data_IF_474941708802
#
_entry.id   IF_474941708802
#
_cell.length_a   1.000
_cell.length_b   1.000
_cell.length_c   1.000
_cell.angle_alpha   90.00
_cell.angle_beta   90.00
_cell.angle_gamma   90.00
#
_symmetry.space_group_name_H-M   'P 1'
#
loop_
_entity.id
_entity.type
_entity.pdbx_description
1 polymer ?
#
# COMPACT_ATOMS: atom_id res chain seq x y z
N UNK A 1 -6.32 12.21 14.23
CA UNK A 1 -5.12 11.63 14.21
C UNK A 1 -3.86 11.79 12.72
N UNK A 2 -3.08 12.54 13.04
CA UNK A 2 -2.02 12.37 11.27
C UNK A 2 -0.79 11.71 11.81
N UNK A 3 -0.61 11.03 10.42
CA UNK A 3 0.29 9.78 10.63
C UNK A 3 1.34 10.12 9.15
N UNK A 4 2.64 10.08 9.29
CA UNK A 4 3.57 10.10 8.23
C UNK A 4 3.19 7.85 7.82
N UNK A 5 2.88 8.08 6.37
CA UNK A 5 3.50 7.00 5.99
C UNK A 5 3.94 6.41 4.33
N UNK A 6 5.29 6.04 5.16
CA UNK A 6 5.73 5.25 3.74
C UNK A 6 5.58 3.81 3.25
N UNK A 7 4.87 4.05 2.13
CA UNK A 7 4.05 3.08 1.31
C UNK A 7 5.46 2.71 0.15
N UNK A 8 6.17 1.70 0.67
CA UNK A 8 7.80 1.50 0.16
C UNK A 8 7.72 0.60 -0.91
N UNK A 9 8.55 0.25 -1.89
CA UNK A 9 8.38 -0.84 -2.81
C UNK A 9 8.61 -2.33 -2.11
N UNK A 10 9.87 -2.53 -1.27
CA UNK A 10 10.17 -3.42 -0.24
C UNK A 10 9.22 -3.91 1.32
N UNK A 11 9.24 -2.29 1.47
CA UNK A 11 8.80 -2.41 3.00
C UNK A 11 7.78 -1.43 3.19
N UNK A 12 6.61 -1.12 3.96
CA UNK A 12 5.82 -0.40 4.67
C UNK A 12 6.25 0.39 5.58
N UNK A 13 5.94 1.39 6.30
CA UNK A 13 6.38 1.60 7.52
C UNK A 13 5.40 2.74 8.17
N UNK A 14 4.65 3.09 9.30
CA UNK A 14 3.92 4.35 9.69
C UNK A 14 4.40 5.07 10.72
N UNK A 15 4.99 6.15 10.63
CA UNK A 15 4.99 6.94 12.26
C UNK A 15 4.21 7.98 12.20
N UNK A 16 4.28 8.52 13.41
CA UNK A 16 3.58 9.16 14.20
C UNK A 16 4.85 10.10 15.04
N UNK A 17 4.39 11.32 15.52
CA UNK A 17 4.69 12.67 16.26
C UNK A 17 4.75 12.28 17.30
N UNK A 18 5.54 12.17 18.16
CA UNK A 18 5.59 12.06 19.51
C UNK A 18 7.31 12.85 20.40
N UNK A 19 6.41 13.78 21.02
CA UNK A 19 7.33 14.43 21.68
C UNK A 19 8.67 15.32 20.99
N UNK A 20 8.18 15.66 19.96
CA UNK A 20 8.70 16.55 18.70
C UNK A 20 9.96 15.50 17.72
N UNK A 21 9.44 14.12 17.80
CA UNK A 21 10.34 12.91 17.01
C UNK A 21 9.40 12.28 16.70
N UNK A 22 9.57 11.66 15.39
CA UNK A 22 9.11 10.37 14.87
C UNK A 22 9.26 9.49 15.50
N UNK A 23 7.97 8.66 15.53
CA UNK A 23 7.92 7.30 16.43
C UNK A 23 7.44 5.77 15.36
N UNK A 24 8.22 5.50 14.93
CA UNK A 24 7.50 4.27 14.15
C UNK A 24 6.33 3.20 15.15
N UNK A 25 5.43 3.14 14.31
CA UNK A 25 4.84 2.15 15.17
C UNK A 25 4.87 0.64 14.48
N UNK A 26 4.54 -0.61 15.49
CA UNK A 26 4.73 -1.71 15.31
C UNK A 26 3.38 -1.81 14.09
N UNK A 27 3.67 -3.00 13.17
CA UNK A 27 2.83 -2.92 12.09
C UNK A 27 2.46 -4.70 12.17
N UNK A 28 3.56 -5.73 11.94
CA UNK A 28 3.66 -6.85 12.16
C UNK A 28 4.25 -7.43 13.42
N UNK A 29 3.95 -8.70 14.35
CA UNK A 29 5.13 -9.00 15.31
C UNK A 29 5.80 -8.38 16.28
N UNK A 30 5.50 -7.27 16.01
CA UNK A 30 6.00 -5.83 17.09
C UNK A 30 7.18 -5.35 16.05
N UNK A 31 7.68 -5.60 14.88
CA UNK A 31 8.16 -5.12 13.98
C UNK A 31 7.24 -3.62 13.13
N UNK A 32 8.32 -2.43 13.20
CA UNK A 32 7.99 -1.66 12.49
C UNK A 32 7.57 -1.93 11.15
N UNK A 33 9.05 -2.71 10.50
CA UNK A 33 8.73 -2.58 9.24
C UNK A 33 7.56 -3.77 8.41
N UNK A 34 6.83 -3.50 7.69
CA UNK A 34 5.79 -4.63 6.95
C UNK A 34 6.08 -5.24 5.64
N UNK A 35 6.76 -6.31 5.28
CA UNK A 35 7.02 -6.79 3.95
C UNK A 35 5.96 -6.38 2.72
N UNK A 36 6.70 -5.32 1.82
CA UNK A 36 5.09 -5.29 0.86
C UNK A 36 5.02 -6.45 0.05
N UNK A 37 4.00 -7.10 0.69
CA UNK A 37 3.95 -8.37 -0.27
C UNK A 37 1.96 -9.10 0.44
N UNK A 38 1.44 -9.77 -0.36
CA UNK A 38 0.28 -10.28 -0.18
C UNK A 38 -0.06 -11.36 -0.76
N UNK A 39 -0.64 -12.60 0.09
CA UNK A 39 -1.37 -13.54 -0.54
C UNK A 39 -2.94 -14.16 -0.49
N UNK A 40 -3.45 -14.07 -1.34
CA UNK A 40 -5.16 -14.72 -1.34
C UNK A 40 -5.11 -15.84 -1.69
N UNK A 41 -5.83 -16.92 -1.78
CA UNK A 41 -6.53 -17.95 -2.37
C UNK A 41 -6.08 -17.93 -3.86
N UNK A 42 -6.97 -16.61 -4.87
CA UNK A 42 -6.82 -16.60 -5.95
C UNK A 42 -7.01 -14.87 -6.13
N UNK A 43 -6.32 -14.28 -7.17
CA UNK A 43 -6.37 -13.10 -7.71
C UNK A 43 -8.16 -12.34 -7.17
N UNK A 44 -8.95 -12.94 -7.45
CA UNK A 44 -10.35 -12.55 -7.40
C UNK A 44 -10.35 -12.67 -5.75
N UNK A 45 -10.19 -13.52 -4.73
CA UNK A 45 -10.55 -12.95 -3.76
C UNK A 45 -10.36 -11.74 -2.95
N UNK A 46 -8.69 -11.34 -3.56
CA UNK A 46 -8.34 -9.69 -3.11
C UNK A 46 -9.73 -9.08 -3.27
N UNK A 47 -10.19 -8.60 -4.44
CA UNK A 47 -11.55 -7.37 -4.77
C UNK A 47 -13.10 -8.34 -3.64
N UNK A 48 -12.51 -9.55 -3.65
CA UNK A 48 -13.99 -10.03 -2.95
C UNK A 48 -14.09 -9.81 -1.37
N UNK A 49 -12.51 -10.07 -0.90
CA UNK A 49 -12.58 -9.63 0.67
C UNK A 49 -12.54 -8.50 0.73
N UNK A 50 -12.34 -7.72 -0.17
CA UNK A 50 -11.60 -6.11 0.45
C UNK A 50 -13.14 -5.30 0.46
N UNK A 51 -13.69 -5.73 -0.60
CA UNK A 51 -15.21 -5.20 -0.90
C UNK A 51 -16.35 -6.02 0.43
N UNK A 52 -16.50 -7.03 -0.02
CA UNK A 52 -17.68 -7.90 0.73
C UNK A 52 -17.24 -7.77 2.22
N UNK A 53 -16.14 -8.03 2.16
CA UNK A 53 -16.02 -8.76 3.60
C UNK A 53 -15.16 -7.25 4.71
N UNK A 54 -14.71 -6.87 3.82
CA UNK A 54 -13.98 -5.56 4.74
C UNK A 54 -14.80 -4.39 4.55
N UNK A 55 -15.93 -3.99 3.58
CA UNK A 55 -16.84 -3.26 3.62
C UNK A 55 -16.17 -1.98 2.65
N UNK A 56 -14.89 -1.87 2.13
CA UNK A 56 -14.43 -1.39 1.26
C UNK A 56 -15.01 -0.28 0.56
N UNK A 57 -15.24 0.40 0.20
CA UNK A 57 -15.99 1.13 -1.21
C UNK A 57 -15.00 0.81 -2.69
N UNK A 58 -15.86 0.39 -3.59
CA UNK A 58 -15.29 0.18 -4.75
C UNK A 58 -14.43 1.05 -5.68
N UNK A 59 -15.04 2.81 -5.29
CA UNK A 59 -14.66 3.68 -6.23
C UNK A 59 -14.97 4.03 -7.37
N UNK A 60 -15.04 3.13 -8.17
CA UNK A 60 -15.20 3.25 -9.83
C UNK A 60 -16.11 2.32 -10.59
N UNK A 61 -16.39 2.26 -11.51
CA UNK A 61 -17.20 1.07 -12.23
C UNK A 61 -16.77 -0.02 -12.67
N UNK A 62 -14.97 0.30 -12.67
CA UNK A 62 -14.16 -0.99 -13.07
C UNK A 62 -13.92 -1.44 -12.18
N UNK A 63 -13.83 -0.79 -10.96
CA UNK A 63 -13.66 -2.09 -9.83
C UNK A 63 -15.45 -2.71 -9.63
N UNK A 64 -16.49 -2.09 -9.95
CA UNK A 64 -17.74 -2.83 -9.17
C UNK A 64 -17.37 -3.77 -9.92
N UNK A 65 -17.57 -3.47 -11.84
CA UNK A 65 -17.21 -4.98 -12.59
C UNK A 65 -16.08 -5.67 -12.44
N UNK A 66 -15.33 -5.37 -11.64
CA UNK A 66 -14.36 -6.50 -11.47
C UNK A 66 -14.40 -7.27 -10.04
N UNK A 67 -15.25 -6.73 -9.21
CA UNK A 67 -15.99 -7.44 -7.80
C UNK A 67 -16.97 -8.01 -8.45
N UNK A 68 -17.93 -8.07 -9.42
CA UNK A 68 -18.65 -8.77 -9.95
C UNK A 68 -18.03 -9.98 -10.47
N UNK A 69 -16.95 -9.77 -11.23
CA UNK A 69 -16.61 -11.19 -11.81
C UNK A 69 -15.73 -12.24 -10.81
N UNK A 70 -15.31 -11.18 -9.89
CA UNK A 70 -14.24 -12.01 -8.77
C UNK A 70 -15.64 -12.85 -8.33
N UNK A 71 -16.53 -11.96 -7.51
CA UNK A 71 -17.49 -13.31 -6.90
C UNK A 71 -18.08 -14.40 -7.69
N UNK A 72 -18.31 -13.95 -9.13
CA UNK A 72 -18.77 -15.32 -9.77
C UNK A 72 -17.50 -16.13 -10.00
N UNK A 73 -16.77 -15.52 -10.06
CA UNK A 73 -15.63 -16.70 -10.41
C UNK A 73 -15.35 -17.64 -9.24
N UNK A 74 -14.84 -17.07 -7.82
CA UNK A 74 -14.92 -17.85 -6.50
C UNK A 74 -15.94 -18.63 -6.47
N UNK A 75 -16.86 -18.57 -6.55
CA UNK A 75 -18.23 -19.11 -6.44
C UNK A 75 -18.10 -20.32 -7.68
N UNK A 76 -17.78 -20.07 -8.91
CA UNK A 76 -18.03 -21.09 -9.43
C UNK A 76 -16.37 -22.47 -9.44
N UNK A 77 -15.36 -22.05 -8.78
CA UNK A 77 -14.39 -22.56 -8.76
C UNK A 77 -14.74 -23.13 -7.06
N UNK A 78 -15.66 -23.00 -6.45
CA UNK A 78 -15.84 -23.08 -5.09
C UNK A 78 -14.57 -22.44 -4.07
N UNK A 79 -14.25 -21.56 -4.05
CA UNK A 79 -12.81 -20.85 -3.53
C UNK A 79 -13.97 -20.38 -2.50
N UNK A 80 -13.66 -20.59 -1.01
CA UNK A 80 -13.90 -19.94 0.12
C UNK A 80 -13.24 -18.81 0.34
N UNK A 81 -14.24 -17.39 0.53
CA UNK A 81 -13.62 -16.42 0.44
C UNK A 81 -14.21 -15.92 2.12
N UNK A 82 -13.36 -14.94 2.95
CA UNK A 82 -13.84 -14.86 4.31
C UNK A 82 -13.11 -13.64 4.61
N UNK A 83 -13.31 -12.93 5.84
CA UNK A 83 -12.35 -11.65 5.90
C UNK A 83 -10.78 -12.07 6.42
N UNK A 84 -10.84 -13.16 6.93
CA UNK A 84 -9.32 -14.11 6.65
C UNK A 84 -8.60 -14.10 5.44
N UNK A 85 -9.29 -14.46 4.07
CA UNK A 85 -8.31 -14.68 3.58
C UNK A 85 -7.49 -13.65 2.49
N UNK A 86 -6.90 -12.52 3.25
CA UNK A 86 -5.85 -11.98 2.47
C UNK A 86 -4.76 -11.91 3.82
N UNK A 87 -3.83 -12.32 3.51
CA UNK A 87 -2.53 -12.06 4.47
C UNK A 87 -1.25 -11.25 3.81
N UNK A 88 -0.60 -10.40 4.25
CA UNK A 88 0.01 -9.74 4.71
C UNK A 88 1.48 -9.90 5.01
N UNK A 89 2.51 -9.23 4.62
CA UNK A 89 3.70 -9.20 5.24
C UNK A 89 4.82 -10.78 5.24
N UNK A 90 5.76 -10.83 6.39
CA UNK A 90 5.71 -12.50 6.57
C UNK A 90 4.73 -13.78 6.40
N UNK A 91 3.75 -13.06 7.04
CA UNK A 91 2.80 -14.17 6.83
C UNK A 91 2.20 -14.32 5.20
N UNK A 92 2.25 -13.07 4.58
CA UNK A 92 2.12 -13.78 3.32
C UNK A 92 2.79 -14.36 2.68
N UNK A 93 3.92 -14.35 2.90
CA UNK A 93 5.82 -14.66 2.28
C UNK A 93 5.60 -16.32 2.86
N UNK A 94 5.28 -16.43 4.04
CA UNK A 94 4.91 -18.30 4.91
C UNK A 94 4.06 -18.84 3.84
N UNK A 95 2.73 -18.57 3.49
CA UNK A 95 1.97 -19.18 2.85
C UNK A 95 2.49 -19.48 1.61
N UNK A 96 3.12 -18.16 0.87
CA UNK A 96 3.91 -18.76 -0.44
C UNK A 96 4.62 -19.69 -0.60
N UNK A 97 5.81 -19.97 0.41
CA UNK A 97 6.72 -20.76 0.83
C UNK A 97 5.89 -22.11 0.88
N UNK A 98 5.11 -22.64 1.57
CA UNK A 98 3.94 -23.21 1.53
C UNK A 98 3.46 -23.99 0.72
N UNK A 99 2.77 -23.62 0.40
CA UNK A 99 1.90 -23.38 -1.30
C UNK A 99 1.90 -22.76 -2.38
N UNK A 100 3.21 -22.71 -3.24
CA UNK A 100 3.62 -21.69 -4.03
C UNK A 100 2.81 -21.67 -4.92
N UNK A 101 2.16 -22.98 -5.26
CA UNK A 101 0.99 -22.80 -7.29
C UNK A 101 -0.44 -22.87 -6.37
N UNK A 102 -0.68 -22.83 -5.22
CA UNK A 102 -1.95 -22.84 -4.80
C UNK A 102 -2.48 -21.69 -4.72
N UNK A 103 -1.70 -20.28 -4.49
CA UNK A 103 -2.26 -18.98 -4.12
C UNK A 103 -1.32 -17.65 -4.99
N UNK A 104 -2.94 -17.15 -4.74
CA UNK A 104 -2.04 -15.92 -5.57
C UNK A 104 -1.00 -14.90 -4.79
N UNK A 105 -0.14 -14.83 -5.15
CA UNK A 105 1.49 -13.76 -4.42
C UNK A 105 1.51 -12.97 -4.97
N UNK A 106 1.79 -11.68 -4.80
CA UNK A 106 1.96 -9.80 -4.95
C UNK A 106 3.18 -9.61 -4.04
N UNK A 107 4.50 -9.31 -4.95
CA UNK A 107 5.27 -8.77 -3.95
C UNK A 107 5.56 -7.56 -4.51
N UNK A 108 5.42 -6.30 -3.79
CA UNK A 108 6.22 -4.89 -4.35
C UNK A 108 4.83 -4.11 -4.79
N UNK A 109 3.17 -4.11 -5.03
CA UNK A 109 2.25 -4.10 -5.48
C UNK A 109 2.99 -2.26 -6.01
N UNK A 110 3.83 -1.39 -5.70
CA UNK A 110 3.85 -0.41 -5.78
C UNK A 110 4.37 -0.40 -6.95
N UNK A 111 5.40 -1.49 -7.77
CA UNK A 111 6.15 -1.49 -8.86
C UNK A 111 5.35 -0.95 -10.04
N UNK A 112 4.02 -1.74 -10.04
CA UNK A 112 3.02 -1.94 -11.42
C UNK A 112 2.78 -0.56 -11.34
N UNK A 113 2.29 0.51 -10.37
CA UNK A 113 1.59 2.01 -10.90
C UNK A 113 2.22 2.20 -11.99
N UNK A 114 3.13 2.62 -11.93
CA UNK A 114 3.31 3.46 -13.38
C UNK A 114 4.14 2.41 -14.86
N UNK A 115 3.53 1.39 -14.60
CA UNK A 115 3.51 0.64 -15.83
C UNK A 115 2.49 1.08 -16.96
N UNK A 116 3.15 1.34 -18.41
CA UNK A 116 2.55 1.58 -19.96
C UNK A 116 1.60 0.82 -20.04
N UNK A 117 0.45 1.24 -20.76
CA UNK A 117 -0.04 0.72 -21.67
C UNK A 117 -1.36 -0.25 -20.62
N UNK A 118 -1.42 -0.06 -19.43
CA UNK A 118 -2.82 -1.21 -19.00
C UNK A 118 -3.63 -0.75 -19.08
N UNK A 119 -4.41 -1.78 -19.32
CA UNK A 119 -5.80 -2.21 -19.00
C UNK A 119 -6.84 -1.59 -18.38
N UNK A 120 -8.12 -0.99 -18.42
CA UNK A 120 -8.81 -0.04 -17.05
C UNK A 120 -9.09 -1.17 -16.04
N UNK A 121 -9.51 -2.95 -16.32
CA UNK A 121 -9.62 -3.82 -15.79
C UNK A 121 -8.34 -4.30 -14.97
N UNK A 122 -7.19 -4.17 -14.94
CA UNK A 122 -5.94 -4.36 -14.38
C UNK A 122 -5.52 -3.03 -13.77
N UNK A 123 -5.63 -1.78 -14.14
CA UNK A 123 -5.54 -0.40 -12.83
C UNK A 123 -6.77 -0.45 -11.69
N UNK A 124 -7.88 -1.10 -12.32
CA UNK A 124 -8.83 -1.63 -11.05
C UNK A 124 -8.16 -2.28 -9.75
N UNK A 125 -7.71 -3.98 -10.25
CA UNK A 125 -6.83 -5.05 -9.89
C UNK A 125 -5.76 -3.74 -8.83
N UNK A 126 -4.52 -3.33 -9.45
CA UNK A 126 -3.62 -3.09 -9.17
C UNK A 126 -4.27 -1.68 -7.68
N UNK A 127 -4.78 -0.94 -8.15
CA UNK A 127 -6.05 -0.34 -6.96
C UNK A 127 -6.23 -1.05 -6.09
N UNK A 128 -7.04 -1.93 -6.32
CA UNK A 128 -7.69 -2.92 -4.91
C UNK A 128 -6.10 -3.61 -4.30
N UNK A 129 -5.54 -4.10 -4.70
CA UNK A 129 -4.19 -4.54 -4.37
C UNK A 129 -3.43 -3.49 -2.97
N UNK A 130 -3.20 -2.25 -3.81
CA UNK A 130 -2.59 -1.55 -3.10
C UNK A 130 -3.99 -0.65 -1.87
N UNK A 131 -5.04 -0.70 -2.50
CA UNK A 131 -6.16 -0.80 -1.12
C UNK A 131 -6.19 -1.86 -0.28
N UNK A 132 -6.11 -2.73 -0.20
CA UNK A 132 -5.89 -3.66 0.31
C UNK A 132 -4.73 -3.49 1.53
N UNK A 133 -3.50 -3.34 1.06
CA UNK A 133 -2.27 -3.42 1.64
C UNK A 133 -2.77 -1.87 2.51
N UNK A 134 -2.99 -1.03 2.20
CA UNK A 134 -3.42 0.73 2.93
C UNK A 134 -4.40 0.27 4.11
N UNK A 135 -5.40 -0.59 3.47
CA UNK A 135 -6.31 -0.57 4.50
C UNK A 135 -5.63 -1.62 6.01
N UNK A 136 -5.50 -2.57 5.73
CA UNK A 136 -4.67 -3.50 6.46
C UNK A 136 -3.66 -2.58 7.41
N UNK A 137 -2.42 -1.60 6.90
CA UNK A 137 -1.55 -1.04 7.85
C UNK A 137 -2.25 0.03 8.30
N UNK A 138 -3.27 0.73 7.75
CA UNK A 138 -4.24 1.55 8.59
C UNK A 138 -4.85 1.25 9.96
N UNK A 139 -5.14 -0.10 9.57
CA UNK A 139 -6.04 -1.02 10.67
C UNK A 139 -5.24 -1.38 12.09
N UNK A 140 -3.70 -1.93 11.61
CA UNK A 140 -2.84 -1.89 12.51
C UNK A 140 -2.34 -1.10 13.30
N UNK A 141 -2.02 0.53 12.50
CA UNK A 141 -1.73 1.33 13.27
C UNK A 141 -2.94 1.77 14.05
N UNK A 142 -4.03 1.86 13.80
CA UNK A 142 -5.37 2.30 14.63
C UNK A 142 -5.24 1.44 16.15
N UNK A 143 -5.13 0.23 16.09
CA UNK A 143 -4.84 -1.20 17.17
C UNK A 143 -3.62 -0.11 17.76
N UNK A 144 -2.40 0.03 17.27
CA UNK A 144 -1.45 0.42 18.27
C UNK A 144 -1.71 1.33 18.84
N UNK A 145 -2.72 2.50 18.40
CA UNK A 145 -3.18 3.69 18.55
C UNK A 145 -4.09 4.01 19.10
N UNK A 146 -4.88 3.02 19.37
CA UNK A 146 -6.19 3.03 20.15
C UNK A 146 -7.05 4.23 19.59
N UNK A 147 -6.53 4.90 18.41
CA UNK A 147 -7.30 5.67 17.55
C UNK A 147 -7.84 5.62 16.03
N UNK A 148 -8.56 6.46 15.38
CA UNK A 148 -9.03 6.52 14.46
C UNK A 148 -7.94 7.46 13.63
N UNK A 149 -7.12 6.83 12.23
CA UNK A 149 -6.36 8.01 11.33
C UNK A 149 -7.37 7.72 10.25
N UNK A 150 -7.18 9.48 10.30
CA UNK A 150 -8.29 9.76 9.20
C UNK A 150 -7.04 11.10 7.85
N UNK A 151 -5.78 11.21 8.47
CA UNK A 151 -5.06 12.50 8.15
C UNK A 151 -3.50 11.30 7.71
N UNK A 152 -3.08 11.45 6.52
CA UNK A 152 -1.78 10.93 6.34
C UNK A 152 -0.72 11.70 5.19
N UNK A 153 0.24 11.50 5.47
CA UNK A 153 1.40 11.86 4.43
C UNK A 153 1.76 10.81 3.73
N UNK A 154 1.86 10.65 2.82
CA UNK A 154 2.76 9.23 2.06
C UNK A 154 3.56 9.53 1.28
N UNK A 155 4.39 8.92 1.43
CA UNK A 155 6.10 8.85 0.80
C UNK A 155 5.33 8.75 -0.86
N UNK A 156 6.39 9.15 -1.72
CA UNK A 156 6.42 8.85 -2.94
C UNK A 156 7.71 9.22 -4.00
N UNK A 157 7.90 8.19 -4.55
CA UNK A 157 9.53 8.96 -5.17
C UNK A 157 9.30 9.73 -6.26
N UNK A 158 10.49 10.42 -6.53
CA UNK A 158 10.30 11.43 -7.47
C UNK A 158 9.48 10.98 -8.62
N UNK A 159 10.23 9.43 -9.37
CA UNK A 159 9.84 8.67 -10.57
C UNK A 159 8.94 7.76 -9.63
N UNK A 160 8.41 7.27 -9.96
CA UNK A 160 7.49 5.85 -10.60
C UNK A 160 8.46 4.89 -11.56
N UNK A 161 8.58 3.57 -11.35
CA UNK A 161 9.07 2.83 -12.21
C UNK A 161 8.11 2.72 -13.35
N UNK A 162 8.83 2.74 -14.40
CA UNK A 162 7.90 2.45 -15.84
C UNK A 162 8.73 3.93 -16.80
N UNK A 163 8.25 3.70 -17.89
CA UNK A 163 8.77 4.79 -19.17
C UNK A 163 8.44 5.56 -19.73
N UNK A 164 7.13 5.99 -18.96
CA UNK A 164 6.27 6.66 -19.18
C UNK A 164 6.18 8.64 -18.58
N UNK A 165 7.66 8.67 -18.12
CA UNK A 165 7.69 10.14 -17.40
C UNK A 165 6.34 10.78 -16.68
N UNK A 166 5.75 11.79 -16.88
CA UNK A 166 4.88 12.37 -15.85
C UNK A 166 3.50 11.94 -15.96
N UNK A 167 3.18 11.04 -17.12
CA UNK A 167 2.05 10.25 -17.14
C UNK A 167 2.09 9.29 -16.52
N UNK A 168 3.30 8.53 -16.46
CA UNK A 168 3.04 7.57 -15.62
C UNK A 168 3.07 7.80 -13.71
N UNK A 169 3.49 9.04 -13.54
CA UNK A 169 3.73 9.55 -12.33
C UNK A 169 2.34 9.71 -11.78
N UNK A 170 1.54 10.33 -13.07
CA UNK A 170 0.23 11.11 -12.73
C UNK A 170 -0.68 9.78 -12.29
N UNK A 171 -0.35 8.58 -13.06
CA UNK A 171 -1.40 7.27 -13.60
C UNK A 171 -1.09 6.92 -11.52
N UNK A 172 0.37 6.59 -11.34
CA UNK A 172 0.58 5.99 -10.05
C UNK A 172 0.27 6.67 -8.79
N UNK A 173 0.54 7.83 -8.29
CA UNK A 173 0.10 8.81 -7.58
C UNK A 173 -1.63 8.64 -7.55
N UNK A 174 -2.64 9.16 -8.55
CA UNK A 174 -3.91 9.01 -9.00
C UNK A 174 -4.12 7.72 -7.68
N UNK A 175 -3.76 6.25 -8.46
CA UNK A 175 -4.12 5.07 -7.66
C UNK A 175 -3.46 5.10 -6.45
N UNK A 176 -2.62 5.73 -6.10
CA UNK A 176 -2.29 5.29 -4.78
C UNK A 176 -3.06 6.41 -3.83
N UNK A 177 -2.98 7.55 -4.56
CA UNK A 177 -4.84 8.88 -3.61
C UNK A 177 -5.91 7.90 -3.85
N UNK A 178 -6.25 7.04 -4.97
CA UNK A 178 -8.16 6.70 -4.57
C UNK A 178 -8.32 5.81 -3.72
N UNK A 179 -6.77 4.73 -3.77
CA UNK A 179 -6.58 3.71 -2.88
C UNK A 179 -6.42 4.22 -0.98
N UNK A 180 -5.49 5.29 -1.15
CA UNK A 180 -5.71 5.80 0.06
C UNK A 180 -7.38 6.23 0.67
N UNK A 181 -7.52 6.80 0.06
CA UNK A 181 -8.80 7.11 -0.14
C UNK A 181 -10.47 6.39 0.59
N UNK A 182 -10.25 5.00 -0.49
CA UNK A 182 -11.07 4.07 -0.35
C UNK A 182 -10.58 3.02 1.18
N UNK A 183 -9.28 3.27 1.56
CA UNK A 183 -9.00 2.77 2.67
C UNK A 183 -9.52 3.47 3.96
N UNK A 184 -10.00 4.82 3.79
CA UNK A 184 -10.25 5.61 4.68
C UNK A 184 -9.65 6.63 5.53
N UNK A 185 -9.10 6.81 4.94
CA UNK A 185 -8.24 8.30 5.20
C UNK A 185 -8.81 9.43 4.06
N UNK A 186 -9.05 10.30 4.64
CA UNK A 186 -9.65 12.08 4.00
C UNK A 186 -8.47 12.96 4.00
N UNK A 187 -7.85 13.07 5.00
CA UNK A 187 -6.95 14.14 3.88
C UNK A 187 -5.52 13.41 3.71
N UNK A 188 -5.34 13.84 3.20
CA UNK A 188 -3.97 12.82 1.84
C UNK A 188 -3.34 13.94 1.34
N UNK A 189 -1.78 13.75 1.49
CA UNK A 189 -0.78 14.57 0.67
C UNK A 189 0.62 13.43 0.66
N UNK A 190 1.22 14.01 -0.50
CA UNK A 190 2.41 13.29 -0.73
C UNK A 190 3.32 14.20 -0.35
N UNK A 191 4.43 13.63 -0.20
CA UNK A 191 6.10 14.01 -0.06
C UNK A 191 6.67 12.95 -0.52
N UNK A 192 7.78 13.82 -1.54
CA UNK A 192 8.84 13.26 -2.17
C UNK A 192 9.62 12.52 -0.82
N UNK A 193 10.01 10.85 -1.09
CA UNK A 193 10.96 10.34 -0.07
C UNK A 193 12.24 10.92 -0.35
N UNK A 194 13.14 11.27 -1.17
CA UNK A 194 14.09 11.80 -0.38
C UNK A 194 14.13 13.38 -0.07
N UNK A 195 13.28 14.13 -0.17
CA UNK A 195 13.01 15.36 0.51
C UNK A 195 12.57 15.43 1.95
N UNK A 196 12.01 14.03 2.09
CA UNK A 196 11.24 13.82 3.35
C UNK A 196 12.50 13.18 4.55
N UNK A 197 14.00 12.52 3.68
CA UNK A 197 14.74 11.79 4.08
C UNK A 197 15.88 12.82 4.56
N UNK A 198 15.56 13.89 3.32
CA UNK A 198 16.75 15.54 3.65
C UNK A 198 15.97 16.08 5.36
N UNK A 199 14.87 16.31 5.65
CA UNK A 199 14.05 17.20 6.25
C UNK A 199 14.10 16.25 7.70
N UNK A 200 14.68 14.87 7.70
CA UNK A 200 14.82 13.74 9.37
C UNK A 200 16.36 14.11 9.43
N UNK A 201 17.10 14.27 8.42
CA UNK A 201 18.27 14.23 8.54
C UNK A 201 18.77 16.00 9.01
N UNK A 202 18.08 17.04 8.43
CA UNK A 202 18.01 18.55 9.27
C UNK A 202 17.90 18.24 10.12
N UNK A 203 16.81 17.97 11.49
CA UNK A 203 16.78 17.91 12.63
C UNK A 203 17.88 17.73 13.39
N UNK A 204 18.96 16.90 12.59
CA UNK A 204 20.43 16.83 13.37
C UNK A 204 21.33 17.70 13.17
N UNK A 205 21.24 18.54 12.35
CA UNK A 205 22.52 19.49 12.45
C UNK A 205 21.79 21.15 13.22
N UNK A 206 23.74 21.37 13.55
CA UNK A 206 23.51 22.24 14.64
C UNK A 206 24.31 23.41 13.54
N UNK A 207 24.34 23.39 12.52
CA UNK A 207 24.98 24.81 11.71
C UNK A 207 24.10 24.27 9.65
N UNK A 208 24.18 25.35 9.09
CA UNK A 208 23.92 25.36 7.99
C UNK A 208 24.85 24.57 6.99
N UNK A 209 24.24 23.27 6.16
CA UNK A 209 25.15 22.17 5.26
C UNK A 209 24.38 22.33 4.07
N UNK A 210 25.24 21.67 2.65
CA UNK A 210 24.82 21.37 2.03
C UNK A 210 24.69 19.61 2.16
N UNK A 211 23.64 19.37 1.32
CA UNK A 211 23.34 17.73 1.66
C UNK A 211 23.08 17.03 0.28
N UNK A 212 23.29 16.44 0.11
CA UNK A 212 22.81 15.32 -0.82
C UNK A 212 22.65 14.07 -0.40
N UNK A 213 21.20 13.66 -0.60
CA UNK A 213 20.44 12.46 -0.62
C UNK A 213 19.97 11.61 -1.63
N UNK A 214 20.72 10.47 -1.35
CA UNK A 214 20.72 9.37 -2.34
C UNK A 214 20.29 8.42 -1.92
N UNK A 215 18.73 8.05 -2.12
CA UNK A 215 17.76 7.12 -1.90
C UNK A 215 17.90 5.58 -3.01
N UNK A 216 18.40 4.75 -1.95
CA UNK A 216 18.10 3.35 -3.15
C UNK A 216 17.50 2.44 -2.46
N UNK A 217 16.22 2.25 -2.76
CA UNK A 217 15.35 1.65 -2.79
C UNK A 217 14.77 -0.22 -3.38
N UNK A 218 14.19 -0.88 -3.20
CA UNK A 218 13.74 -2.10 -3.81
C UNK A 218 13.32 -1.90 -4.95
N UNK A 219 13.02 -0.54 -5.43
CA UNK A 219 12.45 -0.56 -6.87
C UNK A 219 12.28 0.20 -7.37
N UNK A 220 12.25 1.94 -6.65
CA UNK A 220 13.06 3.18 -7.45
C UNK A 220 13.77 4.19 -6.80
N UNK A 221 14.41 4.58 -7.31
CA UNK A 221 15.76 5.48 -7.33
C UNK A 221 15.24 6.71 -7.21
#
# INVERSE_FOLDING_TARGET
MFIGFDYGTANCSVAVMRDDAPTLLALENNDVYLPSMLCAPTREAVSECLHRHWQVPTGSDENQQLLRRAIAFNREEDIPVTADSLLFGLSALAQYIEDPEEVYFVKSPKSFLGANGLKPQQLALFEDLVCAMMFHIKRQAESVLAAEIRQTVIGRPVNFQGSGGEDANRQAEGILLRAAQRAGFRDIAFQFEPVAAGLDFEATLTEEKTVLVVDIGGGAT
#
